data_IF_957067188345
#
_entry.id   IF_957067188345
#
_cell.length_a   1.000
_cell.length_b   1.000
_cell.length_c   1.000
_cell.angle_alpha   90.00
_cell.angle_beta   90.00
_cell.angle_gamma   90.00
#
_symmetry.space_group_name_H-M   'P 1'
#
loop_
_entity.id
_entity.type
_entity.pdbx_description
1 polymer ?
#
# COMPACT_ATOMS: atom_id res chain seq x y z
N UNK A 1 3.63 -8.49 7.40
CA UNK A 1 4.69 -7.96 7.10
C UNK A 1 6.28 -8.20 7.21
N UNK A 2 6.56 -9.31 8.28
CA UNK A 2 8.08 -9.92 8.17
C UNK A 2 8.54 -10.52 7.45
N UNK A 3 7.74 -11.25 7.11
CA UNK A 3 7.73 -12.22 5.62
C UNK A 3 7.89 -11.64 4.30
N UNK A 4 7.37 -10.43 3.97
CA UNK A 4 7.70 -9.52 2.67
C UNK A 4 8.81 -9.16 2.68
N UNK A 5 9.50 -8.63 4.27
CA UNK A 5 10.98 -7.93 4.18
C UNK A 5 12.16 -9.05 4.06
N UNK A 6 11.76 -10.12 4.73
CA UNK A 6 12.45 -11.29 4.46
C UNK A 6 12.62 -11.72 2.25
N UNK A 7 11.73 -11.68 2.09
CA UNK A 7 11.33 -12.52 0.85
C UNK A 7 12.20 -11.29 -0.02
N UNK A 8 12.15 -9.78 0.03
CA UNK A 8 12.11 -8.80 -0.49
C UNK A 8 14.50 -8.99 -0.90
N UNK A 9 14.52 -9.32 0.51
CA UNK A 9 16.16 -9.42 1.20
C UNK A 9 16.49 -10.13 0.05
N UNK A 10 15.84 -11.57 0.01
CA UNK A 10 16.16 -12.75 -0.65
C UNK A 10 16.24 -12.38 -2.57
N UNK A 11 15.25 -11.79 -2.74
CA UNK A 11 15.59 -11.56 -3.82
C UNK A 11 16.33 -10.36 -4.58
N UNK A 12 16.94 -9.42 -3.81
CA UNK A 12 18.08 -8.67 -4.19
C UNK A 12 19.16 -9.65 -3.81
N UNK A 13 19.51 -10.13 -3.53
CA UNK A 13 20.41 -11.21 -3.41
C UNK A 13 20.23 -12.24 -4.24
N UNK A 14 19.29 -12.51 -5.22
CA UNK A 14 19.55 -13.24 -5.79
C UNK A 14 19.11 -12.31 -7.36
N UNK A 15 19.42 -11.34 -7.61
CA UNK A 15 18.73 -10.02 -8.43
C UNK A 15 20.16 -10.34 -9.96
N UNK A 16 19.81 -10.27 -10.71
CA UNK A 16 21.10 -10.77 -11.82
C UNK A 16 22.48 -9.64 -11.50
N UNK A 17 22.16 -8.73 -11.57
CA UNK A 17 23.03 -7.37 -11.37
C UNK A 17 23.75 -7.84 -10.19
N UNK A 18 23.07 -8.45 -8.87
CA UNK A 18 23.61 -8.44 -7.57
C UNK A 18 24.32 -9.55 -7.06
N UNK A 19 24.16 -10.41 -8.14
CA UNK A 19 24.50 -11.73 -8.04
C UNK A 19 26.19 -12.04 -9.11
N UNK A 20 25.96 -10.74 -10.28
CA UNK A 20 27.22 -11.05 -11.04
C UNK A 20 28.15 -10.29 -10.83
N UNK A 21 27.74 -9.12 -9.46
CA UNK A 21 28.84 -8.49 -9.04
C UNK A 21 29.79 -9.14 -8.21
N UNK A 22 31.17 -8.06 -7.32
CA UNK A 22 30.87 -9.00 -6.08
C UNK A 22 29.88 -9.14 -4.77
N UNK A 23 29.18 -8.81 -4.60
CA UNK A 23 28.61 -8.85 -3.63
C UNK A 23 28.03 -10.56 -4.18
N UNK A 24 27.83 -11.04 -5.26
CA UNK A 24 27.82 -12.43 -5.10
C UNK A 24 28.63 -13.49 -4.87
N UNK A 25 30.04 -13.12 -4.54
CA UNK A 25 30.96 -13.71 -4.23
C UNK A 25 31.26 -13.78 -2.90
N UNK A 26 30.59 -13.31 -1.97
CA UNK A 26 30.43 -12.64 -0.67
C UNK A 26 29.44 -13.17 0.47
N UNK A 27 29.46 -14.16 1.57
CA UNK A 27 28.06 -14.48 2.51
C UNK A 27 27.59 -13.47 3.04
N UNK A 28 28.71 -12.59 3.31
CA UNK A 28 28.58 -11.70 4.71
C UNK A 28 28.88 -10.35 4.07
N UNK A 29 28.14 -9.01 4.44
CA UNK A 29 28.09 -7.78 3.57
C UNK A 29 28.37 -7.03 5.32
N UNK A 30 29.86 -6.62 4.73
CA UNK A 30 30.34 -5.22 5.30
C UNK A 30 29.53 -3.91 4.72
N UNK A 31 30.02 -2.57 5.54
CA UNK A 31 29.72 -1.37 4.65
C UNK A 31 30.13 -0.92 3.71
N UNK A 32 31.45 -1.45 2.89
CA UNK A 32 31.58 -1.45 1.49
C UNK A 32 31.15 -1.99 0.46
N UNK A 33 30.29 -3.22 1.03
CA UNK A 33 29.29 -3.81 0.34
C UNK A 33 28.00 -3.53 -0.40
N UNK A 34 27.66 -2.87 1.09
CA UNK A 34 26.65 -2.09 1.16
C UNK A 34 26.34 -0.67 0.18
N UNK A 35 27.46 0.34 0.37
CA UNK A 35 28.25 0.74 -0.99
C UNK A 35 28.03 0.84 -2.05
N UNK A 36 28.36 -0.31 -2.76
CA UNK A 36 27.79 -0.94 -4.12
C UNK A 36 26.87 -1.25 -4.40
N UNK A 37 26.11 -2.26 -3.39
CA UNK A 37 24.92 -2.30 -3.64
C UNK A 37 23.81 -0.93 -4.35
N UNK A 38 23.97 -0.13 -3.41
CA UNK A 38 23.51 1.35 -3.29
C UNK A 38 23.69 1.77 -4.36
N UNK A 39 24.76 1.89 -5.75
CA UNK A 39 25.24 2.49 -6.41
C UNK A 39 24.47 1.68 -7.58
N UNK A 40 24.70 0.02 -7.73
CA UNK A 40 23.81 -0.82 -8.52
C UNK A 40 22.71 -0.21 -8.34
N UNK A 41 21.59 -0.31 -7.44
CA UNK A 41 20.61 0.06 -7.11
C UNK A 41 20.14 1.33 -7.95
N UNK A 42 21.01 2.02 -7.47
CA UNK A 42 20.90 3.75 -8.43
C UNK A 42 20.76 3.49 -9.77
N UNK A 43 21.98 3.00 -10.18
CA UNK A 43 22.17 2.70 -11.63
C UNK A 43 20.90 2.19 -12.28
N UNK A 44 20.27 1.24 -11.75
CA UNK A 44 18.94 0.60 -12.54
C UNK A 44 17.75 1.45 -12.26
N UNK A 45 17.74 1.82 -11.11
CA UNK A 45 16.65 3.00 -10.36
C UNK A 45 16.46 3.88 -11.63
N UNK A 46 17.95 4.64 -12.19
CA UNK A 46 18.03 5.71 -13.17
C UNK A 46 17.23 5.57 -14.34
N UNK A 47 17.46 4.02 -15.13
CA UNK A 47 16.45 3.51 -16.17
C UNK A 47 15.59 3.11 -16.21
N UNK A 48 14.88 2.70 -15.34
CA UNK A 48 13.67 2.35 -14.90
C UNK A 48 12.62 3.28 -15.19
N UNK A 49 11.57 2.69 -15.71
CA UNK A 49 10.55 3.27 -16.37
C UNK A 49 9.21 3.97 -15.71
N UNK A 50 9.49 2.87 -14.70
CA UNK A 50 8.28 3.31 -13.21
C UNK A 50 9.01 4.62 -12.07
N UNK A 51 10.51 4.75 -13.14
CA UNK A 51 10.75 6.10 -11.89
C UNK A 51 10.84 7.43 -13.02
N UNK A 52 10.05 7.35 -13.84
CA UNK A 52 9.98 8.79 -15.16
C UNK A 52 9.39 9.70 -14.82
N UNK A 53 9.31 10.82 -15.15
CA UNK A 53 8.49 11.73 -14.81
C UNK A 53 8.20 12.40 -13.36
N UNK A 54 6.63 12.26 -12.60
CA UNK A 54 6.36 12.95 -11.79
C UNK A 54 6.57 11.68 -10.01
N UNK A 55 6.96 10.10 -10.67
CA UNK A 55 7.53 9.53 -9.70
C UNK A 55 8.80 9.44 -9.53
N UNK A 56 9.55 9.88 -9.85
CA UNK A 56 11.36 10.45 -9.90
C UNK A 56 11.57 11.35 -8.46
N UNK A 57 10.69 12.45 -8.87
CA UNK A 57 10.75 13.31 -7.85
C UNK A 57 10.49 13.06 -6.26
N UNK A 58 8.92 12.08 -6.16
CA UNK A 58 8.48 11.71 -5.33
C UNK A 58 9.19 10.72 -4.21
N UNK A 59 9.96 9.79 -4.89
CA UNK A 59 10.29 8.54 -4.04
C UNK A 59 12.37 9.00 -4.02
N UNK A 60 12.55 9.47 -5.23
CA UNK A 60 14.15 9.62 -5.61
C UNK A 60 14.88 8.12 -6.18
N UNK A 61 15.96 7.92 -6.96
CA UNK A 61 16.02 7.03 -7.31
C UNK A 61 17.31 6.93 -6.86
N UNK A 62 17.90 6.81 -5.36
CA UNK A 62 18.79 6.32 -4.71
C UNK A 62 18.32 5.75 -3.54
N UNK A 63 18.81 5.15 -3.08
CA UNK A 63 18.93 4.38 -1.40
C UNK A 63 20.32 4.71 -0.80
N UNK A 64 20.50 5.34 0.03
CA UNK A 64 21.68 4.86 1.03
C UNK A 64 22.34 4.01 1.46
N UNK A 65 23.32 3.56 1.11
CA UNK A 65 24.06 2.44 1.75
C UNK A 65 23.65 1.98 3.41
N UNK A 66 23.41 3.42 4.19
CA UNK A 66 23.39 3.27 5.95
C UNK A 66 22.05 2.64 5.90
N UNK A 67 20.83 3.40 4.96
CA UNK A 67 19.49 2.69 5.07
C UNK A 67 19.37 0.96 4.60
N UNK A 68 20.13 0.59 3.56
CA UNK A 68 20.41 -0.62 2.96
C UNK A 68 20.87 -1.35 4.01
N UNK A 69 22.45 -1.07 4.77
CA UNK A 69 22.49 -1.85 6.03
C UNK A 69 21.80 -2.13 6.98
N UNK A 70 20.96 -1.14 7.66
CA UNK A 70 19.56 -1.27 8.21
C UNK A 70 18.46 -2.48 8.00
N UNK A 71 18.35 -2.30 6.63
CA UNK A 71 17.32 -2.94 5.85
C UNK A 71 17.47 -4.72 6.15
N UNK A 72 18.52 -4.83 5.95
CA UNK A 72 19.72 -5.95 5.86
C UNK A 72 19.81 -6.65 7.26
N UNK A 73 20.37 -5.35 8.31
CA UNK A 73 20.74 -6.35 9.42
C UNK A 73 19.69 -5.92 10.62
N UNK A 74 18.17 -5.85 10.06
CA UNK A 74 16.93 -6.31 10.90
C UNK A 74 16.52 -5.45 11.96
N UNK A 75 17.68 -4.06 11.29
CA UNK A 75 17.42 -2.94 12.92
C UNK A 75 16.25 -2.03 13.00
N UNK A 76 15.19 -2.67 12.69
CA UNK A 76 13.65 -1.68 12.09
C UNK A 76 12.64 -2.53 13.49
N UNK A 77 12.49 -1.48 14.53
CA UNK A 77 11.53 -2.01 15.15
C UNK A 77 9.95 -1.92 14.85
N UNK A 78 8.82 -2.18 15.66
CA UNK A 78 7.52 -2.26 15.15
C UNK A 78 6.94 -0.86 14.36
N UNK A 79 7.10 0.01 15.00
CA UNK A 79 7.17 1.58 14.96
C UNK A 79 7.80 1.68 13.38
N UNK A 80 8.69 1.28 13.19
CA UNK A 80 9.53 1.61 11.67
C UNK A 80 8.47 1.29 10.45
N UNK A 81 8.03 -0.04 10.50
CA UNK A 81 6.42 -0.38 9.58
C UNK A 81 5.69 0.79 9.04
N UNK A 82 5.51 1.80 9.56
CA UNK A 82 4.94 2.82 9.13
C UNK A 82 5.10 3.63 9.16
N UNK A 83 6.43 3.99 9.09
CA UNK A 83 7.51 4.86 8.55
C UNK A 83 7.47 4.94 6.97
N UNK A 84 7.05 6.21 6.47
CA UNK A 84 6.74 6.60 5.39
C UNK A 84 8.59 6.57 4.71
N UNK A 85 9.09 6.85 5.41
CA UNK A 85 10.58 6.92 4.39
C UNK A 85 11.18 5.01 3.98
N UNK A 86 10.61 4.42 5.48
CA UNK A 86 11.44 3.26 4.94
C UNK A 86 9.90 2.41 3.78
N UNK A 87 8.79 2.92 4.01
CA UNK A 87 7.82 2.41 2.98
C UNK A 87 8.58 2.78 1.35
N UNK A 88 8.66 4.07 1.13
CA UNK A 88 9.49 4.68 -0.24
C UNK A 88 11.06 3.90 -0.30
N UNK A 89 11.60 3.33 0.73
CA UNK A 89 12.77 2.25 0.38
C UNK A 89 12.39 1.26 -0.48
N UNK A 90 11.46 0.84 0.55
CA UNK A 90 10.99 -0.63 -0.01
C UNK A 90 10.48 -0.91 -1.57
N UNK A 91 9.67 0.54 -1.84
CA UNK A 91 8.83 0.74 -3.24
C UNK A 91 10.22 0.93 -3.95
N UNK A 92 11.33 1.38 -3.91
CA UNK A 92 12.48 1.59 -4.55
C UNK A 92 12.89 0.59 -5.10
N UNK A 93 13.02 -0.77 -3.81
CA UNK A 93 13.54 -1.56 -4.09
C UNK A 93 12.52 -2.56 -4.66
N UNK A 94 11.41 -2.64 -4.78
CA UNK A 94 10.38 -3.98 -5.61
C UNK A 94 10.40 -2.83 -6.68
N UNK A 95 10.73 -1.53 -7.44
CA UNK A 95 10.46 -1.45 -8.79
C UNK A 95 12.23 -1.45 -8.99
N UNK A 96 13.52 -1.62 -8.67
CA UNK A 96 14.86 -2.17 -8.77
C UNK A 96 14.68 -3.90 -9.09
N UNK A 97 13.50 -4.54 -8.25
CA UNK A 97 13.76 -6.59 -8.85
C UNK A 97 12.66 -6.46 -10.05
N UNK A 98 12.21 -5.14 -10.50
CA UNK A 98 11.43 -5.03 -11.69
C UNK A 98 9.83 -4.75 -11.56
N UNK A 99 9.20 -4.23 -10.33
CA UNK A 99 7.91 -4.46 -10.14
C UNK A 99 7.35 -2.93 -9.89
N UNK A 100 6.63 -2.86 -10.48
CA UNK A 100 5.50 -1.20 -10.69
C UNK A 100 5.72 -0.87 -9.05
N UNK A 101 5.82 -0.81 -8.14
CA UNK A 101 5.70 -0.53 -6.74
C UNK A 101 5.57 -1.67 -5.75
N UNK A 102 5.47 -1.02 -4.26
CA UNK A 102 5.32 -2.31 -3.32
C UNK A 102 4.26 -2.99 -3.46
N UNK A 103 2.64 -2.55 -3.92
CA UNK A 103 2.12 -3.15 -4.01
C UNK A 103 1.83 -4.10 -4.64
N UNK A 104 2.33 -3.99 -6.02
CA UNK A 104 2.35 -4.78 -7.19
C UNK A 104 3.47 -6.13 -6.63
N UNK A 105 4.57 -5.64 -6.04
CA UNK A 105 5.22 -6.99 -5.62
C UNK A 105 4.55 -7.85 -4.58
N UNK A 106 3.84 -7.29 -3.72
CA UNK A 106 3.19 -8.02 -2.55
C UNK A 106 2.11 -8.80 -3.43
N UNK A 107 1.49 -8.45 -3.79
CA UNK A 107 0.29 -8.99 -4.83
C UNK A 107 0.60 -10.57 -5.62
N UNK A 108 2.30 -10.37 -6.46
CA UNK A 108 2.80 -10.95 -6.86
C UNK A 108 3.48 -12.23 -5.90
N UNK A 109 3.90 -11.75 -4.96
CA UNK A 109 4.73 -12.64 -4.59
C UNK A 109 3.42 -13.83 -3.59
N UNK A 110 2.16 -13.11 -3.51
CA UNK A 110 0.99 -13.81 -3.13
C UNK A 110 0.85 -14.76 -4.37
N UNK A 111 0.40 -13.98 -5.07
CA UNK A 111 0.09 -15.41 -6.52
C UNK A 111 0.55 -16.24 -6.81
N UNK A 112 2.47 -16.23 -6.66
CA UNK A 112 3.21 -17.25 -6.51
C UNK A 112 3.37 -18.25 -5.79
N UNK A 113 2.62 -18.28 -4.40
CA UNK A 113 2.62 -18.86 -3.64
C UNK A 113 1.23 -19.38 -3.54
N UNK A 114 -0.03 -18.74 -3.76
CA UNK A 114 -1.13 -19.48 -4.29
C UNK A 114 -1.32 -20.52 -5.67
N UNK A 115 -0.38 -19.79 -6.55
CA UNK A 115 0.07 -20.91 -7.80
C UNK A 115 0.37 -22.49 -7.30
N UNK A 116 1.12 -22.56 -5.74
CA UNK A 116 1.79 -24.03 -5.53
C UNK A 116 0.53 -24.93 -4.63
N UNK A 117 -0.28 -23.85 -4.01
CA UNK A 117 -1.39 -25.08 -3.31
C UNK A 117 -2.69 -23.88 -4.07
N UNK A 118 -3.60 -24.97 -4.46
CA UNK A 118 -4.41 -25.20 -5.65
C UNK A 118 -5.63 -23.95 -5.29
N UNK A 119 -6.15 -23.52 -6.49
CA UNK A 119 -7.57 -22.92 -6.16
C UNK A 119 -8.52 -21.19 -5.77
N UNK A 120 -8.01 -20.24 -6.43
CA UNK A 120 -8.55 -19.64 -7.16
C UNK A 120 -9.68 -18.83 -6.61
N UNK A 121 -10.14 -19.00 -5.53
CA UNK A 121 -11.35 -18.11 -4.73
C UNK A 121 -10.65 -17.10 -3.55
N UNK A 122 -10.25 -17.57 -3.16
CA UNK A 122 -8.78 -16.94 -1.97
C UNK A 122 -8.33 -15.52 -2.99
N UNK A 123 -7.64 -16.10 -4.27
CA UNK A 123 -7.00 -15.03 -4.71
C UNK A 123 -8.57 -14.33 -5.46
N UNK A 124 -9.08 -14.54 -6.01
CA UNK A 124 -10.22 -13.31 -6.02
C UNK A 124 -10.76 -12.27 -4.87
N UNK A 125 -11.03 -12.87 -4.02
CA UNK A 125 -10.85 -12.20 -2.50
C UNK A 125 -9.93 -11.23 -2.06
N UNK A 126 -9.14 -11.61 -2.37
CA UNK A 126 -7.55 -10.69 -2.43
C UNK A 126 -7.90 -9.92 -2.76
N UNK A 127 -8.17 -10.14 -4.23
CA UNK A 127 -7.68 -8.87 -5.13
C UNK A 127 -8.77 -7.86 -5.01
N UNK A 128 -10.04 -8.50 -4.33
CA UNK A 128 -11.55 -7.06 -4.49
C UNK A 128 -10.91 -6.38 -3.07
N UNK A 129 -9.90 -6.60 -2.01
CA UNK A 129 -9.87 -5.75 -1.22
C UNK A 129 -8.56 -4.94 -1.69
N UNK A 130 -7.62 -5.20 -2.70
CA UNK A 130 -6.83 -4.21 -3.54
C UNK A 130 -7.25 -3.40 -3.96
N UNK A 131 -8.34 -3.73 -5.02
CA UNK A 131 -9.02 -3.21 -5.56
C UNK A 131 -10.06 -2.06 -5.08
N UNK A 132 -10.54 -2.47 -3.89
CA UNK A 132 -11.35 -1.74 -3.23
C UNK A 132 -10.51 -0.57 -2.75
N UNK A 133 -9.36 -0.49 -1.69
CA UNK A 133 -8.27 0.34 -1.44
C UNK A 133 -7.78 1.05 -2.55
N UNK A 134 -7.35 0.65 -3.94
CA UNK A 134 -7.18 1.12 -5.12
C UNK A 134 -8.78 2.24 -5.22
N UNK A 135 -10.42 1.79 -5.65
CA UNK A 135 -10.89 2.66 -5.91
C UNK A 135 -11.34 3.58 -4.91
N UNK A 136 -11.05 3.57 -3.43
CA UNK A 136 -11.02 4.39 -2.41
C UNK A 136 -9.80 5.19 -2.64
N UNK A 137 -8.60 4.93 -2.95
CA UNK A 137 -7.79 5.93 -3.26
C UNK A 137 -8.10 7.22 -4.28
N UNK A 138 -8.54 6.72 -5.44
CA UNK A 138 -9.23 7.30 -6.82
C UNK A 138 -10.57 8.49 -6.14
N UNK A 139 -10.84 7.35 -5.25
CA UNK A 139 -12.15 8.56 -4.97
C UNK A 139 -11.72 9.58 -3.90
N UNK A 140 -10.59 9.78 -2.98
CA UNK A 140 -10.20 10.54 -2.14
C UNK A 140 -10.11 12.15 -3.38
N UNK A 141 -8.94 11.06 -4.63
CA UNK A 141 -8.51 11.76 -5.46
C UNK A 141 -9.43 13.30 -6.32
N UNK A 142 -10.68 12.61 -6.39
CA UNK A 142 -11.95 13.48 -6.59
C UNK A 142 -12.46 14.96 -5.94
N UNK A 143 -11.94 14.26 -4.19
CA UNK A 143 -12.47 15.38 -3.50
C UNK A 143 -11.95 16.93 -4.03
N UNK A 144 -12.88 17.75 -3.98
CA UNK A 144 -14.42 18.21 -2.89
C UNK A 144 -15.57 17.62 -3.89
N UNK A 145 -15.34 17.24 -5.26
CA UNK A 145 -16.42 16.48 -5.91
C UNK A 145 -16.61 14.77 -5.34
N UNK A 146 -18.22 14.95 -4.28
CA UNK A 146 -18.44 13.35 -4.06
C UNK A 146 -18.93 13.00 -4.82
N UNK A 147 -18.11 11.38 -5.65
CA UNK A 147 -18.69 10.72 -6.62
C UNK A 147 -18.14 9.80 -5.83
N UNK A 148 -18.91 8.61 -5.59
CA UNK A 148 -19.02 6.82 -4.95
C UNK A 148 -19.57 6.26 -5.89
N UNK A 149 -19.46 6.57 -7.46
CA UNK A 149 -19.49 5.46 -8.78
C UNK A 149 -18.50 5.05 -8.50
N UNK A 150 -17.44 5.19 -8.32
CA UNK A 150 -15.84 4.39 -8.34
C UNK A 150 -15.92 3.23 -7.05
N UNK A 151 -16.75 3.19 -6.34
CA UNK A 151 -16.79 2.36 -5.17
C UNK A 151 -18.16 1.33 -6.03
N UNK A 152 -19.16 1.39 -6.84
CA UNK A 152 -19.61 0.61 -7.83
C UNK A 152 -19.39 -0.39 -8.21
N UNK A 153 -19.72 -1.51 -7.91
CA UNK A 153 -19.03 -2.46 -8.31
C UNK A 153 -18.22 -3.32 -7.32
N UNK A 154 -17.62 -3.11 -6.08
CA UNK A 154 -17.00 -3.21 -5.44
C UNK A 154 -18.18 -3.59 -4.31
N UNK A 155 -18.71 -2.56 -3.82
CA UNK A 155 -19.47 -2.49 -2.69
C UNK A 155 -20.95 -2.51 -3.00
N UNK A 156 -22.53 -3.02 -2.32
CA UNK A 156 -23.64 -3.15 -1.97
C UNK A 156 -24.00 -1.65 -1.96
N UNK A 157 -24.74 -1.29 -2.95
CA UNK A 157 -25.48 -0.07 -2.93
C UNK A 157 -26.45 0.63 -1.70
N UNK A 158 -26.79 -0.58 -0.86
CA UNK A 158 -27.68 -0.44 0.08
C UNK A 158 -26.95 -1.21 1.39
N UNK A 159 -25.92 -1.02 1.51
CA UNK A 159 -24.92 -1.68 2.40
C UNK A 159 -24.56 -0.53 3.37
N UNK A 160 -24.54 -1.00 5.12
CA UNK A 160 -24.12 0.07 5.95
C UNK A 160 -23.22 0.40 5.75
N UNK A 161 -22.07 0.03 5.05
CA UNK A 161 -20.95 0.67 4.99
C UNK A 161 -20.71 1.48 4.10
N UNK A 162 -21.75 1.74 2.62
CA UNK A 162 -21.26 2.36 1.85
C UNK A 162 -22.27 3.94 2.10
N UNK A 163 -23.25 3.67 2.96
CA UNK A 163 -24.19 4.73 3.95
C UNK A 163 -23.08 5.50 4.97
N UNK A 164 -22.66 4.74 5.48
CA UNK A 164 -21.33 5.58 6.63
C UNK A 164 -20.05 6.50 5.89
N UNK A 165 -19.44 5.67 4.77
CA UNK A 165 -18.52 6.41 3.77
C UNK A 165 -18.83 7.34 3.60
N UNK A 166 -19.71 7.18 2.68
CA UNK A 166 -20.82 8.32 1.93
C UNK A 166 -21.06 9.56 2.46
N UNK A 167 -21.14 9.53 4.12
CA UNK A 167 -21.85 10.42 5.00
C UNK A 167 -20.05 10.79 5.60
N UNK A 168 -19.16 10.19 5.66
CA UNK A 168 -18.04 10.88 6.40
C UNK A 168 -17.38 11.78 5.14
N UNK A 169 -17.38 11.03 4.04
CA UNK A 169 -16.73 11.56 2.82
C UNK A 169 -17.77 13.09 2.42
N UNK A 170 -18.91 12.81 2.27
CA UNK A 170 -19.75 14.07 1.91
C UNK A 170 -19.08 15.18 2.67
N UNK A 171 -19.20 14.76 4.06
CA UNK A 171 -19.11 16.26 5.21
C UNK A 171 -17.17 16.65 4.93
N UNK A 172 -16.73 16.26 4.26
CA UNK A 172 -15.19 16.47 3.78
C UNK A 172 -15.38 17.03 2.83
N UNK A 173 -16.18 16.64 1.92
CA UNK A 173 -16.14 17.22 0.47
C UNK A 173 -17.03 18.66 0.94
N UNK A 174 -17.66 18.94 1.56
CA UNK A 174 -18.78 20.14 1.46
C UNK A 174 -17.33 21.15 2.48
N UNK A 175 -16.58 20.67 3.00
CA UNK A 175 -15.72 21.46 3.59
C UNK A 175 -14.63 21.76 2.46
N UNK A 176 -14.62 21.32 1.70
CA UNK A 176 -13.84 21.32 0.45
C UNK A 176 -11.86 20.94 0.75
N UNK A 177 -11.98 19.78 1.12
CA UNK A 177 -11.23 18.95 1.47
C UNK A 177 -10.21 18.56 -0.21
N UNK A 178 -9.19 18.85 -0.13
CA UNK A 178 -9.06 18.30 -1.87
C UNK A 178 -7.05 17.13 -1.47
N UNK A 179 -7.49 16.14 -1.97
CA UNK A 179 -6.42 15.11 -1.68
C UNK A 179 -4.52 15.49 -2.42
N UNK A 180 -3.65 15.69 -1.56
CA UNK A 180 -2.01 16.27 -2.03
C UNK A 180 -1.41 14.89 -2.89
N UNK A 181 -1.78 14.41 -4.10
CA UNK A 181 -1.24 13.62 -4.40
C UNK A 181 0.52 13.81 -5.16
N UNK A 182 0.63 15.07 -5.26
CA UNK A 182 1.73 15.38 -5.44
C UNK A 182 2.85 15.07 -4.93
N UNK A 183 3.93 15.01 -5.71
CA UNK A 183 4.90 13.96 -5.31
C UNK A 183 5.14 12.85 -3.66
N UNK A 184 4.26 11.49 -4.47
CA UNK A 184 3.12 10.78 -3.33
C UNK A 184 3.28 11.29 -1.76
N UNK A 185 3.19 12.27 -1.89
CA UNK A 185 2.58 13.06 -0.67
C UNK A 185 1.19 12.15 0.20
N UNK A 186 0.63 11.32 -0.37
CA UNK A 186 -0.59 10.54 -0.54
C UNK A 186 -0.48 9.12 -1.36
N UNK A 187 -0.36 8.32 -0.15
CA UNK A 187 -0.66 6.52 -0.90
C UNK A 187 -1.35 5.54 -0.21
N UNK A 188 -1.51 4.43 -0.50
CA UNK A 188 -1.82 3.44 0.52
C UNK A 188 -0.85 2.16 0.04
N UNK A 189 -0.90 1.35 1.09
CA UNK A 189 -0.35 -0.08 1.06
C UNK A 189 -0.82 -1.05 1.77
N UNK A 190 -1.10 -2.24 1.07
CA UNK A 190 -2.01 -3.44 1.40
C UNK A 190 -0.39 -4.65 1.85
N UNK A 191 -0.29 -4.92 3.09
CA UNK A 191 0.49 -5.64 3.61
C UNK A 191 0.19 -7.30 3.52
N UNK A 192 -0.68 -6.92 4.26
CA UNK A 192 -1.62 -8.29 4.81
C UNK A 192 -3.05 -8.59 4.63
N UNK A 193 -3.54 -9.90 4.20
CA UNK A 193 -4.86 -10.10 4.02
C UNK A 193 -4.80 -11.53 4.43
N UNK A 194 -5.83 -11.55 5.39
CA UNK A 194 -6.23 -13.22 5.52
C UNK A 194 -7.33 -13.47 5.94
N UNK A 195 -8.18 -14.98 5.39
CA UNK A 195 -9.55 -15.09 5.14
C UNK A 195 -9.38 -15.77 7.00
N UNK A 196 -10.88 -14.58 7.53
CA UNK A 196 -11.10 -15.00 8.82
C UNK A 196 -12.44 -16.24 8.81
N UNK A 197 -12.78 -15.47 8.01
CA UNK A 197 -14.09 -17.34 8.17
C UNK A 197 -14.43 -17.31 6.50
N UNK A 198 -14.90 -18.70 6.27
CA UNK A 198 -15.12 -18.84 4.63
C UNK A 198 -16.44 -19.66 4.36
N UNK A 199 -17.52 -19.54 4.64
CA UNK A 199 -19.08 -19.78 4.75
C UNK A 199 -19.27 -19.30 2.95
N UNK A 200 -20.09 -20.31 2.63
CA UNK A 200 -20.85 -20.54 1.05
C UNK A 200 -21.28 -18.99 0.66
N UNK A 201 -22.06 -17.88 1.40
CA UNK A 201 -22.34 -16.70 1.33
C UNK A 201 -21.74 -15.54 1.81
N UNK A 202 -20.90 -15.81 2.61
CA UNK A 202 -20.20 -14.86 3.66
C UNK A 202 -18.83 -14.93 3.18
N UNK A 203 -17.72 -14.40 3.48
CA UNK A 203 -16.34 -14.52 3.57
C UNK A 203 -16.05 -13.21 4.92
N UNK A 204 -14.59 -13.19 5.56
CA UNK A 204 -14.52 -11.98 6.60
C UNK A 204 -12.98 -11.84 6.36
N UNK A 205 -12.82 -11.06 5.59
CA UNK A 205 -11.32 -11.20 5.48
C UNK A 205 -10.63 -10.16 6.53
N UNK A 206 -9.74 -10.06 7.50
CA UNK A 206 -8.46 -9.07 8.11
C UNK A 206 -7.47 -8.60 7.06
N UNK A 207 -7.35 -7.41 6.92
CA UNK A 207 -6.23 -6.87 5.94
C UNK A 207 -5.52 -5.68 7.57
N UNK A 208 -4.37 -5.94 6.86
CA UNK A 208 -3.25 -4.94 7.38
C UNK A 208 -3.02 -3.99 6.50
N UNK A 209 -3.02 -2.50 6.40
CA UNK A 209 -3.25 -1.68 5.38
C UNK A 209 -2.42 -0.27 6.44
N UNK A 210 -1.82 -0.38 5.50
CA UNK A 210 -1.42 1.64 5.72
C UNK A 210 -1.65 2.89 4.80
N UNK A 211 -2.32 3.52 5.50
CA UNK A 211 -3.01 5.01 4.69
C UNK A 211 -1.96 6.28 5.09
N UNK A 212 -1.21 6.73 3.72
CA UNK A 212 -0.61 7.87 4.21
C UNK A 212 -1.53 8.89 3.71
N UNK A 213 -2.43 10.00 4.03
CA UNK A 213 -3.13 10.65 2.83
C UNK A 213 -2.41 12.37 3.85
N UNK A 214 -2.53 13.45 2.61
CA UNK A 214 -2.68 14.92 3.15
C UNK A 214 -4.09 15.00 2.46
N UNK A 215 -4.25 15.80 3.07
CA UNK A 215 -5.70 16.73 2.69
C UNK A 215 -4.99 18.29 2.66
N UNK A 216 -5.12 19.11 1.60
CA UNK A 216 -5.24 20.36 2.18
C UNK A 216 -7.19 21.00 2.10
N UNK A 217 -7.47 21.86 3.34
CA UNK A 217 -8.69 22.72 2.78
C UNK A 217 -8.53 23.79 1.99
N UNK A 218 -9.46 23.93 0.96
CA UNK A 218 -9.18 25.27 -0.03
C UNK A 218 -9.77 26.51 0.34
N UNK A 219 -9.98 26.84 1.04
CA UNK A 219 -10.03 28.33 1.66
C UNK A 219 -9.23 28.70 2.28
N UNK A 220 -9.02 28.13 3.34
CA UNK A 220 -7.54 28.09 4.65
C UNK A 220 -6.12 27.70 4.17
N UNK A 221 -6.06 26.75 3.39
CA UNK A 221 -4.71 26.04 3.10
C UNK A 221 -4.57 24.91 4.04
N UNK A 222 -5.50 24.89 5.25
CA UNK A 222 -4.88 24.03 6.24
C UNK A 222 -4.75 22.59 5.80
N UNK A 223 -3.73 22.09 6.43
CA UNK A 223 -2.80 20.54 6.23
C UNK A 223 -3.47 19.85 7.24
N UNK A 224 -3.86 18.71 6.71
CA UNK A 224 -4.92 17.63 7.39
C UNK A 224 -3.85 16.50 7.05
N UNK A 225 -2.89 15.46 8.20
CA UNK A 225 -2.26 14.46 7.53
C UNK A 225 -2.84 12.73 8.66
N UNK A 226 -3.58 12.08 8.10
CA UNK A 226 -3.80 11.02 7.89
C UNK A 226 -2.55 10.24 7.68
N UNK A 227 -1.94 9.36 8.97
CA UNK A 227 -0.55 8.57 8.98
C UNK A 227 -0.73 7.57 9.35
N UNK A 228 -1.49 5.80 9.18
CA UNK A 228 -1.76 5.07 9.53
C UNK A 228 -1.27 3.85 9.01
N UNK A 229 -0.87 2.68 10.22
CA UNK A 229 -1.10 1.30 9.79
C UNK A 229 -2.26 1.00 10.97
N UNK A 230 -3.63 0.11 10.35
CA UNK A 230 -4.47 0.02 10.74
C UNK A 230 -4.86 -1.43 10.02
N UNK A 231 -5.31 -2.22 10.75
CA UNK A 231 -5.96 -3.61 10.93
C UNK A 231 -7.54 -3.52 10.37
N UNK A 232 -7.97 -3.71 9.15
CA UNK A 232 -9.57 -3.36 9.01
C UNK A 232 -10.05 -4.95 8.61
N UNK A 233 -11.56 -5.01 8.83
CA UNK A 233 -12.01 -6.19 8.79
C UNK A 233 -13.08 -6.19 7.86
N UNK A 234 -12.94 -6.62 6.76
CA UNK A 234 -13.98 -6.76 5.51
C UNK A 234 -15.13 -7.92 5.90
N UNK A 235 -16.42 -7.67 5.55
CA UNK A 235 -17.97 -8.64 5.77
C UNK A 235 -18.11 -9.02 3.98
N UNK A 236 -17.81 -9.70 3.45
CA UNK A 236 -17.89 -9.69 1.89
C UNK A 236 -19.54 -10.97 1.79
N UNK A 237 -20.24 -10.26 0.98
CA UNK A 237 -21.76 -11.23 1.02
C UNK A 237 -21.63 -11.65 -0.43
N UNK A 238 -21.83 -12.90 -0.77
CA UNK A 238 -23.02 -13.26 -1.90
C UNK A 238 -24.21 -13.18 -2.14
N UNK A 239 -24.59 -12.13 -3.06
CA UNK A 239 -25.94 -12.09 -3.23
C UNK A 239 -26.55 -11.89 -4.91
N UNK A 240 -27.13 -12.94 -5.07
CA UNK A 240 -27.55 -13.40 -6.55
C UNK A 240 -26.13 -13.41 -7.02
N UNK A 241 -25.38 -14.44 -6.94
CA UNK A 241 -24.18 -15.08 -7.52
C UNK A 241 -22.91 -14.18 -7.70
N UNK A 242 -23.19 -12.46 -7.11
CA UNK A 242 -21.94 -11.70 -6.88
C UNK A 242 -21.99 -11.25 -5.81
N UNK A 243 -20.77 -11.59 -5.90
CA UNK A 243 -19.52 -11.37 -4.43
C UNK A 243 -19.27 -9.66 -4.09
N UNK A 244 -19.57 -9.20 -3.40
CA UNK A 244 -18.95 -7.73 -3.08
C UNK A 244 -19.07 -7.27 -1.43
N UNK A 245 -18.34 -6.01 -0.80
CA UNK A 245 -18.13 -5.83 0.55
C UNK A 245 -19.48 -5.16 0.73
N UNK A 246 -20.08 -5.98 1.74
CA UNK A 246 -20.88 -5.85 2.81
C UNK A 246 -21.01 -4.67 3.85
N UNK A 247 -20.03 -4.80 4.55
CA UNK A 247 -19.47 -4.10 5.59
C UNK A 247 -17.91 -4.10 5.29
N UNK A 248 -17.27 -3.05 5.82
CA UNK A 248 -16.16 -2.85 6.62
C UNK A 248 -15.60 -2.09 7.88
N UNK A 249 -15.43 -2.99 8.69
CA UNK A 249 -14.99 -2.27 10.49
C UNK A 249 -13.49 -1.64 10.00
N UNK A 250 -13.76 -0.41 9.99
CA UNK A 250 -12.11 0.16 9.87
C UNK A 250 -12.19 0.97 11.44
N UNK A 251 -11.48 0.60 12.68
CA UNK A 251 -11.20 1.34 13.64
C UNK A 251 -11.28 2.99 13.62
N UNK A 252 -10.41 3.74 12.45
CA UNK A 252 -10.38 4.81 12.33
C UNK A 252 -11.31 5.49 11.27
N UNK A 253 -12.74 5.06 11.33
CA UNK A 253 -13.44 5.56 10.39
C UNK A 253 -13.80 6.67 10.82
N UNK A 254 -14.44 7.76 10.38
CA UNK A 254 -14.25 9.57 10.55
C UNK A 254 -13.56 9.77 11.51
N UNK A 255 -12.23 9.11 11.99
CA UNK A 255 -10.90 9.85 12.58
C UNK A 255 -11.24 11.92 12.08
N UNK A 256 -10.94 11.99 11.12
CA UNK A 256 -10.23 13.03 10.05
C UNK A 256 -11.84 14.17 10.19
N UNK A 257 -13.15 13.42 10.35
CA UNK A 257 -14.17 13.81 10.79
C UNK A 257 -14.18 14.75 11.82
N UNK A 258 -13.91 13.92 12.77
CA UNK A 258 -13.97 14.24 14.17
C UNK A 258 -13.03 14.98 14.69
N UNK A 259 -12.01 14.54 14.34
CA UNK A 259 -10.53 15.78 14.51
C UNK A 259 -10.96 17.19 13.83
N UNK A 260 -11.99 17.76 13.37
CA UNK A 260 -12.14 18.45 12.60
C UNK A 260 -14.31 19.31 13.55
N UNK A 261 -14.49 18.28 13.95
CA UNK A 261 -15.52 18.92 15.05
C UNK A 261 -14.95 19.65 16.61
N UNK A 262 -13.41 19.28 17.06
CA UNK A 262 -12.93 19.61 18.30
C UNK A 262 -12.39 20.87 17.75
N UNK A 263 -12.27 21.92 16.88
CA UNK A 263 -12.08 23.43 16.61
C UNK A 263 -13.35 23.88 16.60
#
# INVERSE_FOLDING_TARGET
>A
MKTIYNSIRDEIIKHSKVRNSVLGNVNEWKRSHYIILSEIIKDELSEAEELKGGKKFEIGNTISHVTLQRFFENDYQDKTHSDLRFLKTLDKICIFLGYKDLNDYILTVRYRKENDEGTDDQSYLTQMVYDYCAAVFEFYKQFPTHNTELLKGLVFDDSPFLERASQFSKELCDKDFHLITKNNRSNYEVFDIHVVTDEPDKKILESQEFWNLLFKVGETGEEHFVNQLSTQIYFIRKINDTWKIWDNYNPDAGMLNRKIETI
#
